data_IF_727456235183
#
_entry.id   IF_727456235183
#
_cell.length_a   1.000
_cell.length_b   1.000
_cell.length_c   1.000
_cell.angle_alpha   90.00
_cell.angle_beta   90.00
_cell.angle_gamma   90.00
#
_symmetry.space_group_name_H-M   'P 1'
#
loop_
_entity.id
_entity.type
_entity.pdbx_description
1 polymer ?
#
# COMPACT_ATOMS: atom_id res chain seq x y z
N UNK A 1 -4.85 11.79 -15.24
CA UNK A 1 -4.52 12.97 -16.41
C UNK A 1 -4.19 12.06 -17.20
N UNK A 2 -4.87 11.93 -18.92
CA UNK A 2 -4.36 10.67 -19.99
C UNK A 2 -4.75 9.63 -19.56
N UNK A 3 -5.69 9.43 -19.00
CA UNK A 3 -6.17 8.11 -18.52
C UNK A 3 -5.45 7.00 -17.77
N UNK A 4 -4.03 8.00 -17.02
CA UNK A 4 -2.94 6.99 -16.18
C UNK A 4 -3.57 7.59 -14.90
N UNK A 5 -2.70 7.08 -13.76
CA UNK A 5 -2.51 7.70 -12.35
C UNK A 5 -1.29 8.48 -12.70
N UNK A 6 -0.91 9.53 -12.58
CA UNK A 6 0.59 10.43 -12.12
C UNK A 6 0.55 10.76 -11.01
N UNK A 7 1.42 11.08 -10.60
CA UNK A 7 1.78 12.25 -9.52
C UNK A 7 2.75 13.35 -9.95
N UNK A 8 1.94 14.37 -10.21
CA UNK A 8 2.79 15.77 -10.72
C UNK A 8 2.67 16.93 -10.13
N UNK A 9 3.65 17.86 -10.21
CA UNK A 9 3.53 19.00 -9.30
C UNK A 9 3.25 20.21 -10.21
N UNK A 10 2.63 20.23 -11.60
CA UNK A 10 2.21 21.15 -12.33
C UNK A 10 1.08 19.90 -13.55
N UNK A 11 0.06 20.53 -13.55
CA UNK A 11 -1.22 19.66 -14.04
C UNK A 11 -0.77 19.49 -15.60
N UNK A 12 -0.27 20.95 -16.28
CA UNK A 12 0.11 21.20 -17.98
C UNK A 12 1.27 20.44 -17.84
N UNK A 13 2.56 20.05 -17.15
CA UNK A 13 3.73 19.08 -17.68
C UNK A 13 2.97 17.79 -17.66
N UNK A 14 2.24 17.34 -16.37
CA UNK A 14 1.51 15.67 -16.36
C UNK A 14 0.72 15.57 -17.87
N UNK A 15 0.16 16.40 -18.21
CA UNK A 15 -0.84 16.21 -19.84
C UNK A 15 0.69 16.27 -21.06
N UNK A 16 1.24 17.33 -20.86
CA UNK A 16 1.86 17.84 -22.01
C UNK A 16 2.89 16.41 -22.01
N UNK A 17 3.51 15.55 -21.06
CA UNK A 17 4.66 15.03 -20.62
C UNK A 17 5.58 15.53 -20.65
N UNK A 18 5.66 17.23 -20.42
CA UNK A 18 7.02 17.46 -20.25
C UNK A 18 7.99 17.54 -19.71
N UNK A 19 9.10 17.24 -20.01
CA UNK A 19 10.49 16.55 -19.33
C UNK A 19 11.22 17.72 -19.20
N UNK A 20 10.95 18.92 -19.48
CA UNK A 20 12.19 20.04 -19.48
C UNK A 20 11.71 21.04 -17.93
N UNK A 21 12.19 22.08 -17.27
CA UNK A 21 12.35 22.54 -16.33
C UNK A 21 10.65 23.09 -16.31
N UNK A 22 9.90 23.54 -15.45
CA UNK A 22 8.49 24.02 -15.35
C UNK A 22 8.41 25.23 -15.43
N UNK A 23 8.30 25.83 -16.72
CA UNK A 23 7.55 27.60 -16.68
C UNK A 23 6.23 28.01 -17.05
N UNK A 24 5.55 27.62 -16.62
CA UNK A 24 3.75 27.48 -16.58
C UNK A 24 3.70 28.34 -14.58
N UNK A 25 2.80 28.82 -15.31
CA UNK A 25 2.10 29.91 -14.09
C UNK A 25 1.31 29.18 -12.94
N UNK A 26 0.92 29.28 -11.48
CA UNK A 26 0.45 28.64 -11.33
C UNK A 26 -0.92 28.57 -11.35
N UNK A 27 -1.86 29.30 -11.84
CA UNK A 27 -3.21 28.46 -12.71
C UNK A 27 -2.94 27.30 -13.50
N UNK A 28 -1.58 27.22 -14.29
CA UNK A 28 -1.26 26.44 -15.11
C UNK A 28 -0.77 25.20 -14.76
N UNK A 29 0.15 25.57 -13.20
CA UNK A 29 0.14 24.60 -12.56
C UNK A 29 -0.73 23.39 -11.82
N UNK A 30 -2.00 24.47 -11.36
CA UNK A 30 -2.78 23.67 -10.31
C UNK A 30 -3.83 22.83 -10.41
N UNK A 31 -3.61 21.67 -9.06
CA UNK A 31 -3.97 20.46 -9.29
C UNK A 31 -5.66 20.42 -9.12
N UNK A 32 -6.18 20.29 -9.98
CA UNK A 32 -8.15 19.66 -9.53
C UNK A 32 -7.96 18.51 -9.55
N UNK A 33 -8.68 17.51 -8.02
CA UNK A 33 -9.22 16.42 -8.08
C UNK A 33 -9.60 16.11 -6.52
N UNK A 34 -9.95 14.94 -5.87
CA UNK A 34 -10.34 15.12 -4.39
C UNK A 34 -9.70 14.13 -3.95
N UNK A 35 -9.82 14.55 -2.48
CA UNK A 35 -8.39 14.63 -1.47
C UNK A 35 -9.12 14.08 -0.06
N UNK A 36 -8.48 13.62 0.77
CA UNK A 36 -8.80 13.70 2.01
C UNK A 36 -8.30 15.17 2.36
N UNK A 37 -9.11 15.37 3.72
CA UNK A 37 -8.80 16.56 4.37
C UNK A 37 -7.36 16.65 4.49
N UNK A 38 -6.71 15.73 5.43
CA UNK A 38 -5.51 15.07 5.89
C UNK A 38 -4.59 15.55 5.15
N UNK A 39 -4.66 15.30 3.82
CA UNK A 39 -3.75 15.57 2.72
C UNK A 39 -3.62 17.07 2.63
N UNK A 40 -4.68 18.14 2.31
CA UNK A 40 -4.64 18.97 1.87
C UNK A 40 -3.78 19.58 2.79
N UNK A 41 -4.22 19.29 3.91
CA UNK A 41 -3.92 19.99 5.55
C UNK A 41 -2.43 19.85 5.20
N UNK A 42 -1.57 18.93 5.12
CA UNK A 42 -0.27 18.57 5.03
C UNK A 42 0.23 19.48 3.90
N UNK A 43 -0.56 19.42 2.55
CA UNK A 43 -0.06 20.36 1.51
C UNK A 43 0.20 21.74 1.97
N UNK A 44 -0.63 22.17 2.56
CA UNK A 44 -0.95 23.99 3.10
C UNK A 44 0.30 24.04 4.04
N UNK A 45 0.85 23.24 5.07
CA UNK A 45 1.98 23.35 5.87
C UNK A 45 3.33 23.02 5.14
N UNK A 46 3.39 22.79 3.74
CA UNK A 46 4.13 22.72 2.74
C UNK A 46 4.31 24.22 1.90
N UNK A 47 3.63 24.78 1.70
CA UNK A 47 3.38 25.86 1.44
C UNK A 47 2.49 26.29 -0.10
N UNK A 48 1.67 25.22 -0.34
CA UNK A 48 0.54 25.06 -1.44
C UNK A 48 -0.55 25.94 -0.63
N UNK A 49 -1.26 26.90 -1.44
CA UNK A 49 -2.27 27.44 -1.89
C UNK A 49 -3.33 26.74 -2.28
N UNK A 50 -4.62 27.05 -1.41
CA UNK A 50 -5.85 26.24 -1.93
C UNK A 50 -6.60 27.20 -2.81
N UNK A 51 -6.45 27.13 -4.21
CA UNK A 51 -7.11 28.12 -5.23
C UNK A 51 -8.82 28.04 -5.40
N UNK A 52 -9.69 26.98 -5.35
CA UNK A 52 -11.15 26.89 -5.28
C UNK A 52 -11.76 25.96 -4.43
N UNK A 53 -12.86 25.71 -3.70
CA UNK A 53 -13.42 24.79 -2.77
C UNK A 53 -14.31 24.21 -3.77
N UNK A 54 -14.67 22.99 -4.26
CA UNK A 54 -16.38 22.54 -4.94
C UNK A 54 -17.23 22.13 -4.01
N UNK A 55 -16.51 21.36 -3.14
CA UNK A 55 -17.44 20.48 -2.42
C UNK A 55 -16.95 20.27 -0.95
N UNK A 56 -17.30 19.72 -0.11
CA UNK A 56 -16.68 19.17 0.99
C UNK A 56 -17.67 17.93 2.03
N UNK A 57 -17.03 16.34 2.20
CA UNK A 57 -17.65 16.00 2.94
C UNK A 57 -17.34 15.71 4.33
N UNK A 58 -18.26 16.12 5.01
CA UNK A 58 -18.04 16.04 6.92
C UNK A 58 -18.65 14.85 7.54
N UNK A 59 -17.74 14.11 8.68
CA UNK A 59 -17.85 12.63 8.50
C UNK A 59 -18.12 12.95 10.18
N UNK A 60 -18.94 12.06 11.03
CA UNK A 60 -18.24 11.92 12.34
C UNK A 60 -17.08 11.05 12.23
N UNK A 61 -16.38 11.16 13.51
CA UNK A 61 -14.76 10.79 13.67
C UNK A 61 -14.87 9.68 14.57
N UNK A 62 -14.76 8.43 15.18
CA UNK A 62 -14.83 7.85 16.10
C UNK A 62 -13.17 7.06 15.82
N UNK A 63 -12.10 7.75 16.75
CA UNK A 63 -10.83 7.36 16.72
C UNK A 63 -10.63 6.42 17.83
N UNK A 64 -9.48 5.45 17.90
CA UNK A 64 -8.86 4.82 18.98
C UNK A 64 -8.00 5.55 19.79
N UNK A 65 -8.17 5.67 21.07
CA UNK A 65 -7.77 6.53 21.73
C UNK A 65 -6.54 5.61 22.00
N UNK A 66 -5.32 6.39 22.11
CA UNK A 66 -4.19 5.66 22.65
C UNK A 66 -3.75 5.31 23.55
N UNK A 67 -4.06 6.29 24.79
CA UNK A 67 -4.01 6.39 26.31
C UNK A 67 -5.00 5.41 26.82
N UNK A 68 -6.02 5.13 26.87
CA UNK A 68 -6.96 4.68 27.58
C UNK A 68 -7.23 3.13 26.88
N UNK A 69 -6.45 3.15 25.58
CA UNK A 69 -6.56 2.15 24.64
C UNK A 69 -8.20 1.43 24.50
N UNK A 70 -9.10 2.64 24.22
CA UNK A 70 -10.70 1.97 24.16
C UNK A 70 -10.93 2.61 22.75
N UNK A 71 -11.93 2.17 22.37
CA UNK A 71 -13.12 3.10 21.23
C UNK A 71 -12.05 2.33 19.92
N UNK A 72 -12.45 2.69 18.55
CA UNK A 72 -12.43 2.59 17.15
C UNK A 72 -13.22 1.07 16.96
N UNK A 73 -13.34 1.28 15.52
CA UNK A 73 -14.10 0.56 15.28
C UNK A 73 -13.58 -1.04 14.63
N UNK A 74 -12.61 -0.70 14.65
CA UNK A 74 -12.00 -2.09 13.95
C UNK A 74 -11.02 -2.68 15.03
N UNK A 75 -10.59 -2.19 16.22
CA UNK A 75 -9.74 -2.47 17.38
C UNK A 75 -8.91 -4.22 18.14
N UNK A 76 -10.65 -4.86 17.93
CA UNK A 76 -10.96 -5.90 18.28
C UNK A 76 -10.25 -6.84 17.15
N UNK A 77 -10.75 -7.02 15.76
CA UNK A 77 -10.57 -7.71 14.70
C UNK A 77 -8.99 -7.72 14.35
N UNK A 78 -8.29 -6.36 14.66
CA UNK A 78 -6.88 -5.81 14.31
C UNK A 78 -6.03 -6.64 15.33
N UNK A 79 -6.42 -6.40 16.96
CA UNK A 79 -5.37 -7.57 17.40
C UNK A 79 -5.72 -8.60 17.36
N UNK A 80 -6.81 -9.17 16.99
CA UNK A 80 -6.91 -10.75 16.98
C UNK A 80 -5.61 -11.23 15.80
N UNK A 81 -5.97 -10.83 14.60
CA UNK A 81 -5.04 -10.71 13.66
C UNK A 81 -3.59 -10.16 13.88
N UNK A 82 -3.30 -9.52 14.48
CA UNK A 82 -2.28 -8.69 14.77
C UNK A 82 -1.26 -9.66 16.16
N UNK A 83 -1.88 -10.14 16.96
CA UNK A 83 -1.77 -11.68 18.07
C UNK A 83 -0.83 -12.64 17.19
N UNK A 84 -2.13 -13.61 16.20
CA UNK A 84 -1.97 -14.31 15.27
C UNK A 84 -0.54 -14.07 14.61
N UNK A 85 -0.35 -13.02 14.08
CA UNK A 85 0.54 -12.60 12.98
C UNK A 85 1.70 -12.60 13.82
N UNK A 86 1.94 -12.04 14.96
CA UNK A 86 3.19 -11.67 15.74
C UNK A 86 3.50 -12.76 16.52
N UNK A 87 2.85 -14.14 16.94
CA UNK A 87 3.38 -15.25 17.79
C UNK A 87 3.43 -15.90 16.38
N UNK A 88 2.57 -16.28 15.45
CA UNK A 88 3.22 -16.92 13.78
C UNK A 88 4.55 -16.54 13.41
N UNK A 89 5.12 -15.47 13.72
CA UNK A 89 6.51 -15.19 13.49
C UNK A 89 7.49 -15.55 14.13
N UNK A 90 7.74 -16.26 15.50
CA UNK A 90 8.72 -16.65 15.88
C UNK A 90 8.85 -15.80 17.12
N UNK A 91 9.94 -16.11 17.99
CA UNK A 91 10.89 -14.85 18.73
C UNK A 91 11.76 -13.99 18.18
N UNK A 92 11.66 -12.86 18.18
CA UNK A 92 12.52 -11.83 17.69
C UNK A 92 14.80 -12.62 18.04
N UNK A 93 15.44 -12.12 17.07
CA UNK A 93 16.18 -12.15 17.16
C UNK A 93 17.22 -12.02 18.30
N UNK A 94 16.58 -10.85 19.18
CA UNK A 94 17.10 -9.92 20.52
C UNK A 94 16.56 -10.71 21.70
N UNK A 95 15.66 -12.02 21.20
CA UNK A 95 14.98 -12.68 22.28
C UNK A 95 15.39 -13.79 22.81
N UNK A 96 16.70 -13.93 23.25
CA UNK A 96 17.31 -15.32 23.72
C UNK A 96 17.19 -15.88 24.64
N UNK A 97 17.25 -15.40 26.05
CA UNK A 97 17.01 -15.32 27.49
C UNK A 97 15.31 -15.67 27.63
N UNK A 98 15.04 -16.16 28.56
CA UNK A 98 13.62 -16.31 29.58
C UNK A 98 13.41 -14.63 29.76
N UNK A 99 14.24 -14.21 30.38
CA UNK A 99 13.88 -12.65 31.07
C UNK A 99 13.59 -11.68 29.63
N UNK A 100 14.58 -11.84 28.49
CA UNK A 100 14.21 -10.93 26.90
C UNK A 100 12.82 -11.21 26.38
N UNK A 101 12.28 -12.97 26.27
CA UNK A 101 11.03 -13.04 26.18
C UNK A 101 10.25 -12.39 27.17
N UNK A 102 10.18 -12.74 28.44
CA UNK A 102 8.74 -12.10 29.06
C UNK A 102 8.76 -10.57 29.09
N UNK A 103 9.50 -9.72 28.94
CA UNK A 103 9.75 -8.24 28.53
C UNK A 103 9.27 -7.81 27.09
N UNK A 104 9.83 -8.91 26.57
CA UNK A 104 9.10 -8.90 24.93
C UNK A 104 7.33 -9.07 25.28
N UNK A 105 6.58 -9.60 25.66
CA UNK A 105 5.10 -9.67 25.83
C UNK A 105 5.11 -8.93 26.19
N UNK A 106 5.48 -8.74 27.38
CA UNK A 106 5.12 -7.60 28.44
C UNK A 106 5.04 -5.90 27.39
N UNK A 107 6.16 -5.64 27.01
CA UNK A 107 6.28 -4.22 26.10
C UNK A 107 5.29 -4.26 24.76
N UNK A 108 5.05 -5.43 24.66
CA UNK A 108 3.84 -6.02 23.65
C UNK A 108 2.72 -5.73 24.22
N UNK A 109 2.24 -6.06 24.95
CA UNK A 109 0.90 -5.93 26.09
C UNK A 109 1.53 -4.44 26.29
N UNK A 110 1.82 -3.42 26.64
CA UNK A 110 1.97 -2.45 26.64
C UNK A 110 1.69 -1.55 26.03
N UNK A 111 2.58 -1.25 24.83
CA UNK A 111 2.89 -0.58 23.64
C UNK A 111 1.59 -1.01 22.61
N UNK A 112 0.74 -2.38 22.14
CA UNK A 112 -0.30 -2.31 21.46
C UNK A 112 -1.56 -3.08 22.26
N UNK A 113 -1.16 -3.08 23.51
CA UNK A 113 -2.74 -3.41 23.94
C UNK A 113 -3.04 -5.14 23.49
N UNK A 114 -2.11 -6.14 23.12
CA UNK A 114 -1.96 -7.09 22.39
C UNK A 114 -1.34 -7.90 23.44
N UNK A 115 -2.31 -9.24 24.45
CA UNK A 115 -1.45 -10.41 24.81
C UNK A 115 -0.95 -11.24 23.93
N UNK A 116 -0.01 -11.62 23.77
CA UNK A 116 0.52 -12.65 23.29
C UNK A 116 0.99 -13.88 24.17
N UNK A 117 0.46 -14.84 23.82
CA UNK A 117 0.67 -16.07 24.54
C UNK A 117 2.20 -16.95 24.62
N UNK A 118 3.08 -16.94 25.79
CA UNK A 118 4.20 -17.50 25.43
C UNK A 118 4.68 -18.84 24.49
N UNK A 119 3.82 -19.58 24.72
CA UNK A 119 3.50 -20.86 24.26
C UNK A 119 3.33 -21.11 22.81
N UNK A 120 2.53 -20.35 21.86
CA UNK A 120 2.05 -20.07 21.05
C UNK A 120 3.18 -19.27 20.03
N UNK A 121 4.03 -19.00 20.53
CA UNK A 121 5.19 -18.04 19.60
C UNK A 121 6.18 -18.94 19.06
N UNK A 122 5.30 -19.34 18.08
CA UNK A 122 6.14 -20.51 17.43
C UNK A 122 6.24 -20.07 15.42
N UNK A 123 7.24 -20.21 15.25
CA UNK A 123 7.50 -19.66 13.60
C UNK A 123 6.37 -20.64 12.92
N UNK A 124 5.63 -19.85 12.20
CA UNK A 124 5.07 -20.06 11.17
C UNK A 124 4.09 -19.66 9.79
N UNK A 125 5.33 -19.54 8.61
CA UNK A 125 5.29 -18.85 7.74
C UNK A 125 4.02 -18.76 7.30
N UNK A 126 3.58 -20.08 7.24
CA UNK A 126 2.04 -19.90 6.17
C UNK A 126 1.13 -19.16 7.47
N UNK A 127 0.96 -19.62 8.50
CA UNK A 127 0.11 -18.60 9.49
C UNK A 127 -0.10 -17.69 9.46
N UNK A 128 1.18 -16.88 9.69
CA UNK A 128 1.76 -15.37 9.52
C UNK A 128 0.96 -15.13 8.28
N UNK A 129 1.60 -15.50 6.89
CA UNK A 129 1.09 -15.53 5.87
C UNK A 129 -0.49 -15.28 5.41
N UNK A 130 -1.19 -16.02 6.54
CA UNK A 130 -3.08 -15.97 6.11
C UNK A 130 -3.24 -14.72 7.34
N UNK A 131 -2.52 -14.56 8.12
CA UNK A 131 -2.76 -13.47 8.97
C UNK A 131 -2.23 -12.06 8.34
N UNK A 132 -1.62 -12.11 8.16
CA UNK A 132 -1.03 -10.46 7.19
C UNK A 132 -1.99 -10.17 5.92
N UNK A 133 -2.47 -11.60 5.36
CA UNK A 133 -3.52 -11.20 4.21
C UNK A 133 -5.00 -11.11 4.80
N UNK A 134 -5.12 -11.17 5.61
CA UNK A 134 -6.21 -10.38 6.59
C UNK A 134 -6.26 -9.40 6.78
N UNK A 135 -5.30 -8.84 7.44
CA UNK A 135 -5.07 -7.45 7.47
C UNK A 135 -4.93 -6.84 6.77
N UNK A 136 -4.26 -7.13 5.33
CA UNK A 136 -3.91 -6.31 4.47
C UNK A 136 -5.82 -6.50 3.45
N UNK A 137 -5.89 -7.44 3.15
CA UNK A 137 -7.19 -7.59 2.12
C UNK A 137 -8.25 -6.71 2.68
N UNK A 138 -8.75 -6.64 4.36
CA UNK A 138 -9.71 -6.38 5.02
C UNK A 138 -10.33 -4.68 4.46
N UNK A 139 -9.41 -3.85 4.12
CA UNK A 139 -9.02 -2.13 3.95
C UNK A 139 -9.55 -2.33 2.60
N UNK A 140 -8.74 -3.42 1.56
CA UNK A 140 -8.97 -3.14 -0.23
C UNK A 140 -10.35 -3.66 -0.44
N UNK A 141 -11.29 -4.68 0.76
CA UNK A 141 -12.34 -4.51 0.31
C UNK A 141 -13.26 -3.53 0.33
N UNK A 142 -12.74 -2.60 1.43
CA UNK A 142 -13.51 -1.65 1.66
C UNK A 142 -13.89 -0.26 0.75
N UNK A 143 -12.91 -0.86 -0.73
CA UNK A 143 -12.56 0.23 -1.59
C UNK A 143 -12.59 -0.74 -2.80
N UNK A 144 -13.12 -1.92 -2.89
CA UNK A 144 -13.81 -2.42 -3.75
C UNK A 144 -15.03 -1.74 -4.72
N UNK A 145 -14.68 -1.87 -5.74
CA UNK A 145 -15.24 -1.25 -7.49
C UNK A 145 -16.64 -2.22 -6.86
N UNK A 146 -18.06 -1.47 -7.16
CA UNK A 146 -18.83 -2.30 -6.76
C UNK A 146 -19.52 -2.71 -8.11
N UNK A 147 -19.30 -2.03 -9.25
CA UNK A 147 -20.00 -2.62 -10.76
C UNK A 147 -18.65 -2.77 -11.51
N UNK A 148 -18.16 -4.11 -11.55
CA UNK A 148 -17.50 -5.14 -12.01
C UNK A 148 -17.78 -5.66 -13.20
N UNK A 149 -16.96 -5.57 -14.25
CA UNK A 149 -17.23 -6.14 -15.65
C UNK A 149 -17.63 -7.55 -15.46
N UNK A 150 -18.77 -8.30 -15.72
CA UNK A 150 -19.00 -9.48 -15.58
C UNK A 150 -18.76 -10.28 -16.98
N UNK A 151 -18.36 -11.78 -16.89
CA UNK A 151 -18.34 -12.13 -18.19
C UNK A 151 -19.29 -12.84 -17.89
N UNK A 152 -20.07 -13.75 -19.00
CA UNK A 152 -21.34 -14.42 -19.54
C UNK A 152 -21.00 -15.25 -21.01
N UNK A 153 -20.85 -16.29 -20.91
CA UNK A 153 -20.74 -17.34 -21.82
C UNK A 153 -22.39 -17.69 -22.84
N UNK A 154 -22.66 -17.24 -23.88
CA UNK A 154 -24.01 -16.99 -24.05
C UNK A 154 -24.12 -17.89 -25.27
N UNK A 155 -24.70 -18.60 -25.40
CA UNK A 155 -24.82 -19.48 -26.71
C UNK A 155 -26.26 -19.54 -27.26
N UNK A 156 -27.57 -19.35 -26.61
CA UNK A 156 -28.68 -18.09 -27.44
C UNK A 156 -28.80 -17.23 -28.14
N UNK A 157 -28.89 -16.93 -29.28
CA UNK A 157 -29.33 -15.43 -29.83
C UNK A 157 -30.03 -14.74 -28.83
N UNK A 158 -31.11 -15.08 -28.44
CA UNK A 158 -32.53 -13.99 -27.67
C UNK A 158 -31.95 -14.09 -26.49
N UNK A 159 -30.83 -14.75 -25.94
CA UNK A 159 -30.07 -13.88 -24.63
C UNK A 159 -28.95 -12.63 -24.57
N UNK A 160 -28.45 -13.00 -26.02
CA UNK A 160 -27.96 -12.20 -25.54
C UNK A 160 -28.59 -10.51 -26.62
N UNK A 161 -29.64 -10.83 -27.30
CA UNK A 161 -30.29 -9.69 -27.95
C UNK A 161 -30.82 -9.12 -26.73
N UNK A 162 -31.19 -10.03 -25.84
CA UNK A 162 -31.75 -9.45 -24.36
C UNK A 162 -31.03 -8.55 -23.62
N UNK A 163 -29.75 -8.98 -23.43
CA UNK A 163 -28.39 -8.22 -22.64
C UNK A 163 -28.07 -6.86 -23.41
N UNK A 164 -28.62 -6.91 -24.94
CA UNK A 164 -28.52 -5.71 -25.66
C UNK A 164 -29.20 -4.58 -25.51
N UNK A 165 -30.89 -5.15 -25.45
CA UNK A 165 -32.08 -4.16 -25.46
C UNK A 165 -32.13 -3.76 -23.75
N UNK A 166 -31.79 -4.90 -22.75
CA UNK A 166 -31.86 -4.43 -21.19
C UNK A 166 -31.22 -2.97 -20.96
N UNK A 167 -32.35 -2.28 -20.35
CA UNK A 167 -31.85 -0.45 -20.42
C UNK A 167 -30.67 -0.82 -19.14
N UNK A 168 -30.77 -1.61 -17.97
CA UNK A 168 -29.74 -1.78 -17.06
C UNK A 168 -28.19 -2.28 -17.57
N UNK A 169 -28.28 -2.99 -18.34
CA UNK A 169 -26.86 -3.59 -18.92
C UNK A 169 -25.84 -2.38 -20.16
N UNK A 170 -25.17 -2.59 -20.08
CA UNK A 170 -24.14 -1.98 -21.22
C UNK A 170 -23.37 -3.43 -21.41
N UNK A 171 -22.81 -3.67 -22.66
CA UNK A 171 -22.19 -4.58 -23.27
C UNK A 171 -20.65 -4.07 -23.38
N UNK A 172 -20.22 -4.36 -22.98
CA UNK A 172 -18.62 -4.06 -23.44
C UNK A 172 -17.91 -4.31 -24.83
N UNK A 173 -18.02 -6.01 -24.66
CA UNK A 173 -17.29 -6.82 -26.07
C UNK A 173 -18.63 -7.62 -26.19
N UNK A 174 -18.20 -8.16 -27.79
CA UNK A 174 -18.61 -9.61 -27.56
C UNK A 174 -17.58 -10.57 -28.43
N UNK A 175 -17.67 -11.39 -28.18
CA UNK A 175 -16.44 -12.02 -28.25
C UNK A 175 -16.54 -13.85 -29.10
N UNK A 176 -16.83 -14.24 -30.11
CA UNK A 176 -16.94 -15.50 -30.55
C UNK A 176 -16.08 -16.54 -30.39
N UNK A 177 -16.19 -17.53 -29.85
CA UNK A 177 -15.43 -18.46 -29.61
C UNK A 177 -15.32 -19.50 -30.04
N UNK A 178 -16.34 -19.66 -30.73
CA UNK A 178 -16.53 -20.56 -32.00
C UNK A 178 -18.28 -20.29 -33.08
N UNK A 179 -18.67 -21.03 -33.82
CA UNK A 179 -19.20 -21.12 -34.07
C UNK A 179 -21.38 -20.38 -33.28
N UNK A 180 -21.15 -21.33 -31.98
CA UNK A 180 -22.52 -21.05 -31.31
C UNK A 180 -22.52 -20.56 -30.50
N UNK A 181 -21.12 -19.83 -29.79
CA UNK A 181 -20.99 -19.17 -28.27
C UNK A 181 -20.28 -18.31 -28.53
N UNK A 182 -20.71 -16.92 -27.89
CA UNK A 182 -19.95 -15.75 -27.68
C UNK A 182 -19.43 -15.67 -26.18
N UNK A 183 -18.48 -15.15 -26.06
CA UNK A 183 -18.23 -14.67 -24.50
C UNK A 183 -18.38 -13.37 -24.52
N UNK A 184 -19.48 -12.90 -23.77
CA UNK A 184 -20.38 -11.41 -23.52
C UNK A 184 -19.67 -10.46 -22.33
N UNK A 185 -18.90 -9.55 -22.62
CA UNK A 185 -18.14 -8.56 -21.11
C UNK A 185 -19.46 -7.56 -20.91
N UNK A 186 -19.52 -7.79 -19.49
CA UNK A 186 -20.76 -6.42 -19.37
C UNK A 186 -20.77 -6.18 -18.07
N UNK A 187 -21.10 -4.92 -17.80
CA UNK A 187 -21.46 -4.44 -16.76
C UNK A 187 -22.70 -3.64 -16.56
N UNK A 188 -23.52 -3.35 -15.05
CA UNK A 188 -24.35 -2.20 -14.81
C UNK A 188 -24.02 -1.38 -15.26
N UNK A 189 -25.49 -0.30 -15.44
CA UNK A 189 -25.05 0.97 -15.62
C UNK A 189 -25.19 1.58 -14.63
N UNK A 190 -24.46 2.73 -14.22
CA UNK A 190 -24.25 3.24 -13.07
C UNK A 190 -25.59 3.42 -12.35
N UNK A 191 -26.65 4.00 -12.92
CA UNK A 191 -28.01 4.15 -12.41
C UNK A 191 -29.25 2.46 -11.80
N UNK A 192 -28.19 1.63 -12.10
CA UNK A 192 -29.04 0.49 -12.09
C UNK A 192 -28.42 -0.79 -10.96
N UNK A 193 -27.18 -0.17 -10.65
CA UNK A 193 -26.43 -1.23 -10.22
C UNK A 193 -26.19 -0.92 -8.57
N UNK A 194 -26.66 -2.00 -7.62
CA UNK A 194 -27.04 -2.24 -6.18
C UNK A 194 -25.46 -1.56 -5.37
N UNK A 195 -25.43 -1.23 -4.26
CA UNK A 195 -24.84 -0.15 -3.49
C UNK A 195 -23.92 -1.93 -2.77
N UNK A 196 -22.71 -2.14 -2.60
CA UNK A 196 -22.64 -3.43 -1.39
C UNK A 196 -22.65 -2.62 -0.08
N UNK A 197 -23.28 -2.88 0.38
CA UNK A 197 -23.28 -3.32 1.82
C UNK A 197 -21.86 -3.31 2.67
N UNK A 198 -21.06 -3.70 2.24
CA UNK A 198 -19.38 -4.14 2.47
C UNK A 198 -18.48 -2.97 2.05
N UNK A 199 -18.60 -2.53 1.28
CA UNK A 199 -18.08 -0.86 0.94
C UNK A 199 -18.41 0.21 1.74
N UNK A 200 -17.24 1.01 2.00
CA UNK A 200 -17.01 1.97 2.17
C UNK A 200 -15.47 2.96 2.07
N UNK A 201 -15.94 3.54 1.15
CA UNK A 201 -14.69 4.54 -0.08
C UNK A 201 -14.23 5.61 0.95
N UNK A 202 -14.99 6.04 1.65
CA UNK A 202 -14.39 6.89 2.81
C UNK A 202 -13.15 6.57 3.52
N UNK A 203 -13.67 5.04 4.30
CA UNK A 203 -12.77 4.57 5.25
C UNK A 203 -11.66 3.55 4.57
N UNK A 204 -11.69 3.67 3.21
CA UNK A 204 -10.57 3.32 1.89
C UNK A 204 -9.44 4.44 2.05
N UNK A 205 -10.27 5.33 1.78
CA UNK A 205 -9.66 6.83 1.27
C UNK A 205 -8.94 6.86 2.72
N UNK A 206 -9.24 6.91 3.97
CA UNK A 206 -8.52 7.59 5.34
C UNK A 206 -7.64 6.59 5.32
N UNK A 207 -7.74 5.06 5.21
CA UNK A 207 -6.37 4.34 5.42
C UNK A 207 -5.39 4.44 4.93
N UNK A 208 -5.65 4.56 3.03
CA UNK A 208 -4.26 5.11 2.11
C UNK A 208 -3.79 6.47 2.76
N UNK A 209 -4.62 7.69 2.83
CA UNK A 209 -4.35 9.03 3.57
C UNK A 209 -3.07 8.76 4.90
N UNK A 210 -3.94 7.82 5.38
CA UNK A 210 -2.99 7.63 6.77
C UNK A 210 -1.35 7.34 6.75
N UNK A 211 -1.40 6.12 5.88
CA UNK A 211 -0.66 5.62 5.57
C UNK A 211 0.48 6.48 4.41
N UNK A 212 0.15 7.02 3.52
CA UNK A 212 0.66 8.10 2.63
C UNK A 212 1.17 8.94 3.69
N UNK A 213 0.65 9.86 4.45
CA UNK A 213 1.06 10.80 5.56
C UNK A 213 2.45 10.09 6.81
N UNK A 214 1.90 8.77 7.04
CA UNK A 214 2.63 8.14 7.67
C UNK A 214 4.58 8.08 7.08
N UNK A 215 3.81 7.44 5.80
CA UNK A 215 5.38 7.41 5.15
C UNK A 215 6.29 8.47 4.81
N UNK A 216 5.31 9.68 4.34
CA UNK A 216 5.58 11.17 4.43
C UNK A 216 6.72 11.78 5.48
N UNK A 217 5.76 11.82 6.76
CA UNK A 217 6.67 12.00 7.55
C UNK A 217 8.12 10.98 7.89
N UNK A 218 8.70 10.34 7.81
CA UNK A 218 9.62 9.91 7.40
C UNK A 218 10.45 10.66 6.61
N UNK A 219 9.89 10.17 4.79
CA UNK A 219 10.70 11.32 3.44
C UNK A 219 10.53 12.90 3.63
N UNK A 220 10.28 13.82 4.86
CA UNK A 220 10.26 14.75 4.67
C UNK A 220 11.16 15.27 6.05
N UNK A 221 11.62 14.09 6.47
CA UNK A 221 13.12 14.69 7.71
C UNK A 221 14.24 13.86 7.33
N UNK A 222 14.11 13.07 6.07
CA UNK A 222 14.75 12.30 5.25
C UNK A 222 15.23 13.14 4.15
N UNK A 223 14.32 14.36 3.58
CA UNK A 223 14.94 15.44 2.21
C UNK A 223 15.51 14.48 0.95
N UNK A 224 16.55 15.80 0.64
CA UNK A 224 17.84 14.72 -0.57
C UNK A 224 18.31 13.64 -0.21
N UNK A 225 18.11 12.84 0.69
CA UNK A 225 18.96 11.81 1.35
C UNK A 225 17.84 10.78 0.57
N UNK A 226 16.22 10.73 0.27
CA UNK A 226 15.43 9.74 -0.30
C UNK A 226 16.02 9.19 -1.43
N UNK A 227 16.42 7.96 -1.92
CA UNK A 227 16.73 7.28 -3.56
C UNK A 227 15.33 6.85 -3.96
N UNK A 228 14.45 6.33 -3.00
CA UNK A 228 13.51 5.33 -3.32
C UNK A 228 12.58 5.22 -2.46
N UNK A 229 10.82 5.28 -2.83
CA UNK A 229 10.09 4.62 -1.77
C UNK A 229 8.72 4.06 -2.90
N UNK A 230 8.24 3.18 -1.78
CA UNK A 230 7.24 2.14 -2.35
C UNK A 230 6.02 1.96 -1.11
N UNK A 231 4.94 2.45 -0.90
CA UNK A 231 4.21 2.30 -0.36
C UNK A 231 3.81 2.18 1.44
N UNK A 232 5.14 1.67 1.73
CA UNK A 232 5.50 1.04 3.72
C UNK A 232 7.09 0.84 3.43
N UNK A 233 7.81 1.51 2.04
CA UNK A 233 9.50 1.07 2.05
C UNK A 233 10.06 2.62 1.67
N UNK A 234 10.79 2.69 2.25
CA UNK A 234 12.03 4.00 1.82
C UNK A 234 13.77 3.48 1.73
N UNK A 235 14.09 3.53 0.42
CA UNK A 235 15.70 3.42 0.31
C UNK A 235 16.29 4.56 0.22
N UNK A 236 17.58 4.81 1.08
CA UNK A 236 18.26 6.52 1.63
C UNK A 236 19.42 6.59 1.57
N UNK A 237 20.30 7.31 1.43
CA UNK A 237 21.38 7.62 1.76
C UNK A 237 21.94 7.82 3.31
N UNK A 238 22.30 7.31 4.08
CA UNK A 238 22.57 7.16 5.43
C UNK A 238 24.27 7.81 5.62
N UNK A 239 24.13 8.59 6.43
CA UNK A 239 25.54 9.68 6.59
C UNK A 239 25.40 10.02 8.50
N UNK A 240 26.46 9.70 8.56
CA UNK A 240 26.88 9.65 9.88
C UNK A 240 26.50 11.56 10.63
N UNK A 241 25.73 11.49 11.57
CA UNK A 241 25.45 12.45 12.54
C UNK A 241 24.16 13.05 11.87
N UNK A 242 23.43 12.86 11.01
CA UNK A 242 22.05 12.85 10.35
C UNK A 242 21.06 12.28 11.03
N UNK A 243 20.11 12.34 10.64
CA UNK A 243 18.45 11.51 10.78
C UNK A 243 18.54 10.23 10.38
N UNK A 244 18.32 8.95 11.27
CA UNK A 244 18.48 7.54 10.85
C UNK A 244 16.66 7.21 11.72
N UNK A 245 16.01 6.80 10.51
CA UNK A 245 14.82 6.42 10.61
C UNK A 245 15.28 5.27 11.63
N UNK A 246 14.18 5.10 12.85
CA UNK A 246 13.99 4.44 14.13
C UNK A 246 13.00 2.71 13.84
N UNK A 247 14.06 1.82 14.01
CA UNK A 247 13.57 0.51 13.83
C UNK A 247 12.86 -0.11 14.78
N UNK A 248 11.81 -0.99 15.17
CA UNK A 248 11.23 -1.96 15.51
C UNK A 248 10.86 -3.12 15.76
N UNK A 249 10.21 -3.53 16.42
CA UNK A 249 9.91 -4.75 16.52
C UNK A 249 7.88 -4.63 17.18
N UNK A 250 7.56 -3.50 17.04
CA UNK A 250 6.32 -3.15 17.23
C UNK A 250 5.39 -2.62 15.96
N UNK A 251 4.36 -2.34 16.11
CA UNK A 251 3.57 -2.11 14.86
C UNK A 251 3.49 -0.71 14.51
N UNK A 252 3.85 -0.48 13.23
CA UNK A 252 4.35 0.22 12.18
C UNK A 252 5.58 0.87 12.52
N UNK A 253 6.19 0.41 13.09
CA UNK A 253 8.06 0.43 12.97
C UNK A 253 8.19 -0.41 12.03
N UNK A 254 9.62 0.89 11.56
CA UNK A 254 9.99 0.33 10.29
C UNK A 254 10.75 -0.89 10.90
N UNK A 255 11.11 -1.64 9.69
CA UNK A 255 12.16 -3.00 9.68
C UNK A 255 13.09 -2.87 8.81
N UNK A 256 14.35 -3.31 9.42
CA UNK A 256 15.74 -3.04 8.31
C UNK A 256 15.55 -4.19 7.71
N UNK A 257 15.31 -4.57 6.34
CA UNK A 257 15.10 -5.64 5.59
C UNK A 257 16.56 -5.81 5.26
N UNK A 258 17.66 -5.40 5.38
CA UNK A 258 18.71 -6.09 5.18
C UNK A 258 19.15 -6.72 5.94
N UNK A 259 18.67 -6.29 7.07
CA UNK A 259 18.97 -7.24 8.62
C UNK A 259 19.17 -9.28 7.55
N UNK A 260 18.26 -9.75 7.05
CA UNK A 260 18.39 -10.85 6.66
C UNK A 260 19.90 -11.22 5.72
N UNK A 261 20.71 -10.16 5.40
CA UNK A 261 22.08 -10.72 4.98
C UNK A 261 23.13 -10.70 5.92
N UNK A 262 22.52 -10.03 7.61
CA UNK A 262 22.99 -9.92 8.67
C UNK A 262 23.14 -8.51 9.30
N UNK A 263 23.20 -8.38 10.37
CA UNK A 263 23.33 -6.81 11.14
C UNK A 263 24.75 -5.90 10.78
N UNK A 264 24.45 -4.73 10.30
CA UNK A 264 24.94 -3.77 9.82
C UNK A 264 25.29 -4.06 8.62
N UNK A 265 24.35 -5.13 7.55
CA UNK A 265 24.30 -4.48 6.10
C UNK A 265 24.12 -3.37 5.87
N UNK A 266 24.57 -2.88 4.38
CA UNK A 266 24.25 -1.51 3.95
C UNK A 266 24.29 -1.54 2.72
N UNK A 267 23.61 -1.04 1.70
CA UNK A 267 23.48 -0.61 0.20
C UNK A 267 24.61 -0.13 -0.14
N UNK A 268 25.78 -0.91 -0.97
CA UNK A 268 26.80 0.01 -2.00
C UNK A 268 26.32 0.54 -3.02
N UNK A 269 25.51 -0.13 -4.33
CA UNK A 269 25.43 0.91 -5.07
C UNK A 269 23.82 0.48 -5.61
N UNK A 270 23.22 1.25 -5.99
CA UNK A 270 21.52 1.77 -6.01
C UNK A 270 21.49 2.13 -7.66
N UNK A 271 20.89 1.34 -8.41
CA UNK A 271 20.49 1.84 -9.19
C UNK A 271 18.43 1.70 -9.71
N UNK A 272 18.10 3.18 -9.84
CA UNK A 272 17.15 3.27 -10.22
C UNK A 272 16.58 3.32 -11.77
N UNK A 273 15.50 2.45 -11.98
CA UNK A 273 15.12 1.80 -13.29
C UNK A 273 13.51 2.65 -13.42
N UNK A 274 13.33 2.79 -12.61
CA UNK A 274 11.50 3.79 -12.33
C UNK A 274 10.65 2.82 -11.39
N UNK A 275 9.79 3.38 -11.60
CA UNK A 275 8.49 2.47 -10.57
C UNK A 275 8.40 1.45 -10.39
N UNK A 276 9.00 0.82 -9.23
CA UNK A 276 8.86 -0.40 -9.21
C UNK A 276 9.86 -1.66 -10.24
N UNK A 277 10.81 -0.37 -10.51
CA UNK A 277 12.34 -1.39 -11.24
C UNK A 277 13.36 -0.67 -11.01
N UNK A 278 14.33 -1.55 -9.90
CA UNK A 278 15.41 -1.13 -9.66
C UNK A 278 16.36 -2.53 -9.16
N UNK A 279 17.98 -2.15 -8.94
CA UNK A 279 18.56 -2.88 -9.02
C UNK A 279 19.61 -2.39 -7.72
N UNK A 280 20.13 -2.99 -6.79
CA UNK A 280 21.41 -2.59 -5.29
C UNK A 280 21.68 -3.86 -5.13
N UNK A 281 23.09 -3.33 -4.72
CA UNK A 281 24.03 -4.46 -4.35
C UNK A 281 24.18 -4.15 -2.60
N UNK A 282 24.05 -5.03 -2.02
CA UNK A 282 24.35 -5.24 -0.59
C UNK A 282 25.29 -6.24 0.00
N UNK A 283 26.17 -5.10 0.66
CA UNK A 283 27.39 -5.67 1.44
C UNK A 283 26.92 -6.54 2.43
N UNK A 284 27.37 -7.71 2.48
CA UNK A 284 27.00 -8.29 3.35
C UNK A 284 28.10 -8.51 4.52
N UNK A 285 28.06 -8.17 5.72
CA UNK A 285 28.79 -8.06 6.91
C UNK A 285 29.16 -9.54 7.60
N UNK A 286 28.29 -10.32 7.28
CA UNK A 286 28.56 -11.76 7.71
C UNK A 286 29.41 -12.69 6.58
N UNK A 287 28.81 -11.93 5.63
CA UNK A 287 29.59 -13.62 4.41
C UNK A 287 31.46 -12.54 3.76
N UNK A 288 30.87 -11.22 4.28
CA UNK A 288 32.22 -10.34 3.48
C UNK A 288 31.96 -10.75 1.92
N UNK A 289 30.71 -10.28 1.52
CA UNK A 289 30.32 -10.51 0.08
C UNK A 289 29.58 -9.49 -0.45
N UNK A 290 29.39 -9.37 -1.67
CA UNK A 290 28.39 -8.12 -2.25
C UNK A 290 27.42 -9.73 -2.82
N UNK A 291 25.88 -9.34 -2.67
CA UNK A 291 24.50 -9.69 -2.94
C UNK A 291 23.89 -8.65 -3.79
N UNK A 292 23.85 -9.07 -4.93
CA UNK A 292 22.88 -8.41 -5.51
C UNK A 292 21.03 -8.57 -5.81
N UNK A 293 20.87 -7.66 -5.45
CA UNK A 293 19.03 -7.41 -5.89
C UNK A 293 18.40 -6.85 -6.82
N UNK A 294 17.75 -7.78 -7.49
CA UNK A 294 17.27 -6.88 -8.95
C UNK A 294 15.79 -7.17 -8.87
N UNK A 295 14.70 -5.69 -8.68
CA UNK A 295 13.29 -5.70 -8.63
C UNK A 295 12.67 -5.35 -9.53
N UNK A 296 12.28 -6.00 -10.32
CA UNK A 296 11.34 -5.79 -11.74
C UNK A 296 10.23 -5.88 -11.46
N UNK A 297 9.22 -5.68 -11.70
CA UNK A 297 7.76 -5.54 -11.40
C UNK A 297 7.42 -6.11 -12.97
N UNK A 298 6.55 -7.52 -13.39
CA UNK A 298 5.84 -7.88 -14.20
C UNK A 298 6.24 -8.89 -15.13
N UNK A 299 7.73 -8.64 -14.74
CA UNK A 299 8.75 -9.78 -15.69
C UNK A 299 9.56 -10.98 -14.18
N UNK A 300 9.14 -12.34 -14.60
CA UNK A 300 10.13 -13.36 -13.87
C UNK A 300 11.43 -13.75 -14.74
N UNK A 301 12.31 -13.25 -13.38
CA UNK A 301 13.55 -12.87 -13.71
C UNK A 301 14.32 -14.75 -13.80
N UNK A 302 13.97 -15.37 -14.78
CA UNK A 302 14.67 -16.69 -15.03
C UNK A 302 16.31 -16.73 -15.33
N UNK A 303 16.85 -15.40 -14.50
CA UNK A 303 18.64 -16.07 -14.73
C UNK A 303 18.63 -17.14 -14.20
N UNK A 304 19.02 -18.17 -15.79
CA UNK A 304 20.26 -19.31 -15.25
C UNK A 304 21.31 -18.22 -16.04
N UNK A 305 22.48 -17.93 -14.68
CA UNK A 305 23.17 -17.79 -14.93
C UNK A 305 24.30 -18.53 -15.06
N UNK A 306 24.29 -19.24 -16.71
CA UNK A 306 24.99 -19.94 -17.29
C UNK A 306 26.99 -19.17 -17.25
N UNK A 307 27.65 -19.38 -16.13
CA UNK A 307 29.36 -19.39 -16.56
C UNK A 307 29.62 -19.30 -17.31
#
# INVERSE_FOLDING_TARGET
MNNKLMFVLCRTCGETMNQEECTHTDEQRALTGTWVIDEVNKALTLGYELMKIHEIWNYQVDQFNTVTKAGGLFTDMMNKFIKVKQQASGWPNNCSTQEQKDRYIEEFLTRENVQLEFAEIIENPGLRSLAKLILNSFWGKLGQRENQPKTKIVRDPSEFFGMLIDPGIFVNSALPINEDTLVVNWEQKEEAYDILSTVNVVIAAYVTTQARLKLYSYLERLGDRVLYYDTDSVIYVSKEGEYEPETGNFIGDLTDELEIYGKGCYITEFVPGGPKNYAYKVYSVRDKEEKVVCKVKGISLLMTLHN
#
